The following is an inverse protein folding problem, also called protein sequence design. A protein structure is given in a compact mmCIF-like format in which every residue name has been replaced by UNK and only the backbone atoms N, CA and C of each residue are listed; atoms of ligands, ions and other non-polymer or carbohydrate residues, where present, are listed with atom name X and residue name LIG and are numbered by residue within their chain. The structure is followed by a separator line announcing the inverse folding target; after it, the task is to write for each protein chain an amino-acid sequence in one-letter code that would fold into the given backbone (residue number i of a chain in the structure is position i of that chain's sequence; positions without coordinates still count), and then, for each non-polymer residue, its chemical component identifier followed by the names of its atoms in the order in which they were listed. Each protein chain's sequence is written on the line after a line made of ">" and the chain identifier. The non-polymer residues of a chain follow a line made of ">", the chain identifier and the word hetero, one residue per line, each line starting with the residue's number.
data_IF_269971487239
#
_entry.id   IF_269971487239
#
_cell.length_a   1.000
_cell.length_b   1.000
_cell.length_c   1.000
_cell.angle_alpha   90.00
_cell.angle_beta   90.00
_cell.angle_gamma   90.00
#
_symmetry.space_group_name_H-M   'P 1'
#
loop_
_entity.id
_entity.type
_entity.pdbx_description
1 polymer ?
#
# COMPACT_ATOMS: atom_id res chain seq x y z
N UNK A 1 29.86 -17.02 -55.64
CA UNK A 1 29.49 -16.20 -54.38
C UNK A 1 28.89 -15.06 -53.91
N UNK A 2 27.50 -14.28 -54.04
CA UNK A 2 26.59 -13.41 -54.04
C UNK A 2 25.85 -13.92 -52.77
N UNK A 3 24.70 -15.19 -53.00
CA UNK A 3 23.84 -15.18 -52.38
C UNK A 3 24.08 -15.81 -50.88
N UNK A 4 25.45 -15.58 -49.91
CA UNK A 4 25.51 -16.52 -48.93
C UNK A 4 25.49 -15.00 -47.82
N UNK A 5 26.20 -13.80 -48.51
CA UNK A 5 26.40 -13.07 -47.41
C UNK A 5 24.91 -11.71 -47.35
N UNK A 6 24.02 -12.44 -48.35
CA UNK A 6 22.67 -11.72 -48.40
C UNK A 6 22.03 -12.22 -46.61
N UNK A 7 21.47 -13.58 -46.95
CA UNK A 7 21.12 -14.12 -45.89
C UNK A 7 21.49 -13.70 -44.09
N UNK A 8 22.65 -13.46 -44.26
CA UNK A 8 23.09 -13.28 -42.51
C UNK A 8 23.03 -11.69 -42.16
N UNK A 9 22.56 -11.14 -43.52
CA UNK A 9 22.37 -9.32 -43.02
C UNK A 9 20.84 -9.39 -43.23
N UNK A 10 20.45 -10.17 -43.82
CA UNK A 10 18.28 -9.97 -43.38
C UNK A 10 18.15 -10.64 -42.03
N UNK A 11 18.97 -11.86 -41.63
CA UNK A 11 19.00 -12.14 -40.13
C UNK A 11 19.07 -11.15 -39.18
N UNK A 12 20.28 -10.53 -39.55
CA UNK A 12 20.48 -9.33 -38.42
C UNK A 12 19.99 -8.17 -37.97
N UNK A 13 19.54 -7.69 -39.21
CA UNK A 13 18.53 -6.62 -38.99
C UNK A 13 17.08 -6.95 -38.33
N UNK A 14 16.35 -8.68 -38.70
CA UNK A 14 15.55 -9.09 -37.84
C UNK A 14 15.71 -9.08 -36.45
N UNK A 15 16.60 -9.53 -36.16
CA UNK A 15 17.08 -9.63 -34.42
C UNK A 15 17.54 -7.93 -33.74
N UNK A 16 17.98 -7.06 -34.30
CA UNK A 16 18.32 -5.63 -34.21
C UNK A 16 16.52 -5.71 -34.02
N UNK A 17 15.58 -5.69 -34.97
CA UNK A 17 14.16 -4.77 -35.08
C UNK A 17 13.40 -5.45 -33.64
N UNK A 18 13.70 -7.12 -33.32
CA UNK A 18 13.35 -7.46 -32.27
C UNK A 18 13.94 -7.28 -31.01
N UNK A 19 15.17 -7.25 -30.64
CA UNK A 19 15.31 -6.21 -29.61
C UNK A 19 14.99 -5.22 -29.48
N UNK A 20 15.07 -3.80 -30.30
CA UNK A 20 14.21 -3.16 -30.36
C UNK A 20 12.83 -2.62 -29.95
N UNK A 21 12.04 -3.68 -30.75
CA UNK A 21 10.87 -3.79 -30.11
C UNK A 21 10.75 -4.58 -28.59
N UNK A 22 11.39 -5.58 -28.31
CA UNK A 22 11.61 -6.28 -26.57
C UNK A 22 11.88 -4.60 -25.90
N UNK A 23 12.71 -3.76 -26.06
CA UNK A 23 13.30 -2.77 -25.23
C UNK A 23 12.19 -1.75 -25.27
N UNK A 24 11.40 -1.58 -26.36
CA UNK A 24 9.93 -0.63 -26.47
C UNK A 24 8.86 -0.88 -25.99
N UNK A 25 9.18 -2.33 -25.28
CA UNK A 25 7.91 -2.63 -24.41
C UNK A 25 8.43 -2.89 -23.24
N UNK A 26 9.60 -3.84 -23.08
CA UNK A 26 9.86 -4.00 -21.35
C UNK A 26 10.11 -2.51 -20.53
N UNK A 27 10.79 -1.55 -21.49
CA UNK A 27 11.22 -0.41 -20.34
C UNK A 27 10.34 0.23 -19.72
N UNK A 28 9.28 0.65 -21.06
CA UNK A 28 7.70 1.06 -20.08
C UNK A 28 7.45 0.24 -18.94
N UNK A 29 7.31 -1.07 -19.30
CA UNK A 29 6.46 -1.71 -17.91
C UNK A 29 7.26 -2.05 -17.04
N UNK A 30 8.66 -2.51 -17.08
CA UNK A 30 9.55 -2.35 -16.16
C UNK A 30 9.30 -0.47 -15.31
N UNK A 31 9.02 0.13 -16.31
CA UNK A 31 9.63 1.59 -15.69
C UNK A 31 7.84 2.06 -14.89
N UNK A 32 6.61 1.41 -15.53
CA UNK A 32 5.36 1.48 -14.39
C UNK A 32 5.57 0.62 -13.32
N UNK A 33 6.16 -1.00 -13.03
CA UNK A 33 6.20 -1.55 -11.94
C UNK A 33 7.10 -1.10 -10.83
N UNK A 34 8.03 -0.20 -11.60
CA UNK A 34 8.81 0.56 -10.78
C UNK A 34 8.28 1.86 -10.09
N UNK A 35 7.72 2.84 -10.96
CA UNK A 35 6.66 3.50 -10.18
C UNK A 35 6.01 3.34 -9.13
N UNK A 36 4.90 2.02 -9.56
CA UNK A 36 4.27 1.74 -8.96
C UNK A 36 4.30 0.96 -7.15
N UNK A 37 6.26 0.47 -7.25
CA UNK A 37 6.42 -0.27 -6.28
C UNK A 37 7.23 1.20 -5.68
N UNK A 38 7.85 1.85 -6.15
CA UNK A 38 8.31 3.64 -5.23
C UNK A 38 6.78 4.69 -4.53
N UNK A 39 5.48 4.25 -5.47
CA UNK A 39 4.44 4.24 -5.14
C UNK A 39 4.01 4.13 -3.26
N UNK A 40 3.71 2.83 -3.78
CA UNK A 40 3.05 1.85 -2.61
C UNK A 40 4.11 1.65 -1.24
N UNK A 41 5.48 1.85 -1.70
CA UNK A 41 6.67 1.56 -0.41
C UNK A 41 6.37 3.40 0.24
N UNK A 42 6.07 4.69 -0.52
CA UNK A 42 5.81 5.81 -0.74
C UNK A 42 4.57 6.44 0.59
N UNK A 43 3.60 4.63 0.71
CA UNK A 43 2.28 5.33 1.53
C UNK A 43 2.70 4.53 3.13
N UNK A 44 3.89 3.98 3.60
CA UNK A 44 4.29 3.16 4.63
C UNK A 44 4.54 4.56 5.92
N UNK A 45 4.47 4.41 6.31
CA UNK A 45 5.18 5.27 8.11
C UNK A 45 6.60 5.15 7.61
N UNK A 46 7.34 6.30 7.90
CA UNK A 46 8.88 6.69 8.66
C UNK A 46 9.24 5.10 9.23
N UNK A 47 10.57 5.05 9.07
CA UNK A 47 11.21 3.55 10.10
C UNK A 47 9.83 2.06 9.85
N UNK A 48 9.12 2.57 8.39
CA UNK A 48 8.44 1.32 8.64
C UNK A 48 8.51 0.70 7.43
N UNK A 49 9.29 -0.38 7.12
CA UNK A 49 9.73 -0.84 5.92
C UNK A 49 8.85 -2.39 5.08
N UNK A 50 8.85 -2.37 4.46
CA UNK A 50 7.70 -3.76 4.01
C UNK A 50 8.57 -4.38 2.69
N UNK A 51 8.68 -5.54 2.50
CA UNK A 51 9.17 -6.27 1.55
C UNK A 51 8.35 -6.50 0.24
N UNK A 52 7.53 -7.20 0.37
CA UNK A 52 5.90 -7.22 -0.68
C UNK A 52 4.64 -6.92 -0.31
N UNK A 53 3.73 -6.61 -1.58
CA UNK A 53 2.24 -6.35 -1.14
C UNK A 53 1.82 -7.91 -1.16
N UNK A 54 1.06 -8.39 0.25
CA UNK A 54 0.39 -9.72 0.32
C UNK A 54 -1.31 -9.66 -0.18
N UNK A 55 -1.72 -8.54 -0.04
CA UNK A 55 -3.00 -8.61 -0.31
C UNK A 55 -3.22 -6.75 -1.17
N UNK A 56 -4.08 -6.69 -1.64
CA UNK A 56 -4.38 -5.19 -2.35
C UNK A 56 -6.04 -5.54 -3.34
N UNK A 57 -6.65 -4.47 -2.47
CA UNK A 57 -7.89 -4.11 -3.51
C UNK A 57 -7.67 -2.70 -2.95
N UNK A 58 -8.08 -2.29 -4.13
CA UNK A 58 -8.46 -0.16 -4.24
C UNK A 58 -9.81 -0.17 -5.38
N UNK A 59 -10.54 0.22 -5.27
CA UNK A 59 -11.54 1.59 -6.18
C UNK A 59 -11.48 2.84 -6.26
N UNK A 60 -11.52 3.16 -7.52
CA UNK A 60 -11.26 4.74 -7.35
C UNK A 60 -12.56 5.29 -8.04
N UNK A 61 -13.42 6.09 -7.65
CA UNK A 61 -14.70 6.67 -8.71
C UNK A 61 -14.46 8.49 -9.07
N UNK A 62 -14.05 8.54 -10.52
CA UNK A 62 -13.69 9.90 -10.89
C UNK A 62 -12.50 9.75 -11.79
N UNK A 63 -11.89 10.64 -12.57
CA UNK A 63 -11.08 11.41 -13.42
C UNK A 63 -10.02 12.25 -12.60
N UNK A 64 -8.78 12.37 -11.99
CA UNK A 64 -7.96 13.48 -11.52
C UNK A 64 -7.51 13.58 -10.31
N UNK A 65 -6.44 14.00 -9.84
CA UNK A 65 -6.03 13.88 -8.53
C UNK A 65 -7.22 14.25 -7.75
N UNK A 66 -7.47 13.13 -6.43
CA UNK A 66 -8.47 13.59 -5.53
C UNK A 66 -9.11 13.17 -5.36
N UNK A 67 -9.73 11.78 -6.48
CA UNK A 67 -10.75 11.15 -6.51
C UNK A 67 -11.28 10.47 -5.42
N UNK A 68 -12.79 9.91 -4.73
CA UNK A 68 -13.25 9.42 -4.17
C UNK A 68 -12.15 8.05 -4.29
N UNK A 69 -10.94 7.80 -3.31
CA UNK A 69 -10.38 6.56 -3.25
C UNK A 69 -11.02 5.69 -2.28
N UNK A 70 -11.13 4.15 -2.27
CA UNK A 70 -10.93 3.36 -1.22
C UNK A 70 -10.24 1.90 -1.34
N UNK A 71 -9.75 1.65 -0.48
CA UNK A 71 -8.33 0.68 -0.57
C UNK A 71 -8.09 -0.10 0.96
N UNK A 72 -7.64 -1.24 0.83
CA UNK A 72 -7.19 -1.73 1.72
C UNK A 72 -5.76 -2.59 0.63
N UNK A 73 -5.13 -2.15 1.35
CA UNK A 73 -4.14 -2.79 1.62
C UNK A 73 -2.81 -3.70 2.23
N UNK A 74 -1.99 -4.84 2.21
CA UNK A 74 -1.78 -5.28 3.11
C UNK A 74 -0.28 -5.90 2.82
N UNK A 75 0.48 -5.19 3.46
CA UNK A 75 2.42 -5.40 2.92
C UNK A 75 2.94 -6.47 4.26
N UNK A 76 3.56 -7.17 3.84
CA UNK A 76 4.79 -7.90 4.25
C UNK A 76 5.80 -7.14 5.10
N UNK A 77 5.91 -7.10 6.66
CA UNK A 77 7.01 -6.25 7.21
C UNK A 77 8.52 -6.66 6.83
N UNK A 78 9.18 -5.94 6.44
CA UNK A 78 10.89 -6.15 6.38
C UNK A 78 11.06 -6.60 7.49
N UNK A 79 12.00 -7.66 7.89
CA UNK A 79 12.90 -7.96 9.04
C UNK A 79 13.51 -7.33 10.10
N UNK A 80 14.18 -5.90 9.77
CA UNK A 80 14.63 -5.07 9.95
C UNK A 80 13.73 -4.30 10.68
N UNK A 81 13.28 -3.81 9.95
CA UNK A 81 11.69 -2.97 10.80
C UNK A 81 11.00 -4.00 12.13
N UNK A 82 10.70 -4.94 11.72
CA UNK A 82 10.13 -5.48 12.65
C UNK A 82 10.72 -5.94 14.16
N UNK A 83 11.99 -5.91 13.79
CA UNK A 83 13.00 -5.90 15.09
C UNK A 83 13.13 -4.81 16.07
N UNK A 84 12.87 -3.56 15.37
CA UNK A 84 13.09 -2.16 16.16
C UNK A 84 11.22 -1.98 16.51
N UNK A 85 10.55 -2.38 15.83
CA UNK A 85 9.49 -2.27 16.04
C UNK A 85 8.94 -2.81 17.19
N UNK A 86 8.90 -4.29 17.58
CA UNK A 86 9.15 -5.50 18.54
C UNK A 86 9.79 -4.71 19.77
N UNK A 87 11.17 -4.39 19.70
CA UNK A 87 12.04 -3.63 21.16
C UNK A 87 11.79 -2.53 21.20
N UNK A 88 10.95 -1.33 20.40
CA UNK A 88 10.82 0.09 20.38
C UNK A 88 9.12 0.65 20.61
N UNK A 89 8.59 -0.27 20.09
CA UNK A 89 6.92 -0.44 20.02
C UNK A 89 6.32 0.57 20.30
N UNK A 90 5.14 0.98 20.65
CA UNK A 90 4.61 2.33 20.39
C UNK A 90 5.66 3.88 20.41
N UNK A 91 7.01 3.88 20.92
CA UNK A 91 7.48 4.86 21.31
C UNK A 91 8.41 4.92 19.44
N UNK A 92 8.80 4.20 19.70
CA UNK A 92 9.87 4.02 18.17
C UNK A 92 8.40 4.76 16.70
N UNK A 93 7.50 3.88 16.61
CA UNK A 93 6.25 4.50 15.47
C UNK A 93 6.26 6.09 15.62
N UNK A 94 5.71 6.49 16.53
CA UNK A 94 5.67 7.78 17.53
C UNK A 94 6.33 9.19 16.74
N UNK A 95 8.15 8.80 17.55
CA UNK A 95 9.50 8.97 17.08
C UNK A 95 9.22 9.18 15.63
N UNK A 96 9.46 7.97 15.00
CA UNK A 96 9.50 7.78 13.24
C UNK A 96 8.84 9.08 12.78
N UNK A 97 7.90 9.57 12.92
CA UNK A 97 6.75 9.92 12.63
C UNK A 97 6.69 11.86 12.92
N UNK A 98 7.69 12.16 13.28
CA UNK A 98 8.36 13.11 14.03
C UNK A 98 9.54 13.48 13.50
N UNK A 99 9.07 14.13 11.77
CA UNK A 99 10.10 14.53 10.99
C UNK A 99 10.34 16.22 10.92
N UNK A 100 11.81 16.53 11.09
CA UNK A 100 12.28 17.89 11.43
C UNK A 100 11.40 19.15 10.51
N UNK A 101 10.99 20.36 10.66
CA UNK A 101 10.64 21.28 10.24
C UNK A 101 11.36 21.66 8.87
N UNK A 102 12.67 21.37 9.15
CA UNK A 102 13.53 21.97 7.60
C UNK A 102 13.35 20.81 6.37
N UNK A 103 12.57 20.84 5.09
CA UNK A 103 12.68 20.26 4.39
C UNK A 103 11.61 21.15 2.85
N UNK A 104 12.62 20.77 2.39
CA UNK A 104 12.59 21.24 0.66
C UNK A 104 11.02 21.09 0.57
N UNK A 105 10.76 22.28 -0.92
CA UNK A 105 8.73 21.87 -0.91
C UNK A 105 8.42 20.15 -1.21
N UNK A 106 9.12 19.73 -2.48
CA UNK A 106 9.25 18.28 -2.47
C UNK A 106 9.16 17.03 -2.25
N UNK A 107 10.37 17.35 -1.05
CA UNK A 107 10.48 16.53 -0.15
C UNK A 107 9.06 16.71 1.10
N UNK A 108 8.15 18.06 1.50
CA UNK A 108 7.37 18.06 1.99
C UNK A 108 5.95 17.46 1.66
N UNK A 109 5.60 17.40 -0.09
CA UNK A 109 5.06 16.55 -0.42
C UNK A 109 4.89 15.43 -0.21
N UNK A 110 6.46 14.76 -0.57
CA UNK A 110 6.25 13.56 -0.54
C UNK A 110 6.25 12.83 1.37
N UNK A 111 6.60 13.67 2.32
CA UNK A 111 6.34 13.72 3.49
C UNK A 111 4.64 14.03 4.07
N UNK A 112 4.08 14.37 3.40
CA UNK A 112 2.75 14.64 4.02
C UNK A 112 2.21 13.52 3.44
N UNK A 113 2.60 12.58 2.14
CA UNK A 113 2.08 11.55 2.00
C UNK A 113 2.23 10.30 2.75
N UNK A 114 3.61 10.16 3.78
CA UNK A 114 4.00 9.57 4.84
C UNK A 114 3.69 10.22 6.43
N UNK A 115 2.95 11.03 6.50
CA UNK A 115 2.61 11.54 7.40
C UNK A 115 1.35 10.91 8.22
N UNK A 116 1.46 10.35 9.41
CA UNK A 116 0.56 9.61 10.29
C UNK A 116 0.87 9.94 11.68
N UNK A 117 -0.36 10.30 12.32
CA UNK A 117 -0.37 10.87 13.76
C UNK A 117 -1.46 10.22 14.59
N UNK A 118 -1.12 10.34 16.27
CA UNK A 118 -1.75 10.23 17.26
C UNK A 118 -1.82 8.17 17.16
N UNK A 119 -0.32 7.95 17.51
CA UNK A 119 -0.10 6.79 17.37
C UNK A 119 -0.63 6.29 18.72
N UNK A 120 -1.45 5.07 18.43
CA UNK A 120 -1.89 4.08 19.60
C UNK A 120 -2.01 2.92 19.35
N UNK A 121 -2.23 1.89 20.79
CA UNK A 121 -1.99 0.17 20.99
C UNK A 121 -3.81 0.19 20.52
N UNK A 122 -3.80 -1.05 19.41
CA UNK A 122 -5.24 -1.74 19.47
C UNK A 122 -5.61 -2.22 20.86
N UNK A 123 -6.96 -2.32 20.93
CA UNK A 123 -8.23 -2.19 20.14
C UNK A 123 -8.54 -1.13 19.44
N UNK A 124 -8.76 -0.78 18.63
CA UNK A 124 -9.69 0.44 17.83
C UNK A 124 -11.13 0.24 18.17
N UNK A 125 -11.36 1.45 19.35
CA UNK A 125 -12.92 1.33 20.43
C UNK A 125 -12.97 3.08 20.22
N UNK A 126 -14.46 3.59 19.78
CA UNK A 126 -15.53 2.15 19.32
C UNK A 126 -14.94 1.66 17.77
N UNK A 127 -15.00 0.22 17.53
CA UNK A 127 -14.69 -0.12 16.21
C UNK A 127 -15.84 0.49 15.17
N UNK A 128 -15.26 0.61 14.20
CA UNK A 128 -16.31 1.52 12.75
C UNK A 128 -17.23 1.08 13.26
N UNK A 129 -18.55 1.34 12.83
CA UNK A 129 -19.76 1.04 12.67
C UNK A 129 -20.00 1.19 11.13
N UNK A 130 -20.50 0.03 10.46
CA UNK A 130 -21.19 0.54 9.26
C UNK A 130 -22.56 1.51 9.49
N UNK A 131 -22.87 2.13 8.10
CA UNK A 131 -23.90 2.70 7.85
C UNK A 131 -25.15 1.88 6.63
N UNK A 132 -26.07 1.76 6.68
CA UNK A 132 -26.98 0.64 5.64
C UNK A 132 -27.37 -0.20 5.34
N UNK A 133 -27.99 -1.02 5.19
CA UNK A 133 -27.88 -2.27 5.21
C UNK A 133 -27.79 -2.75 3.50
N UNK A 134 -26.64 -3.53 3.66
CA UNK A 134 -25.43 -3.50 2.34
C UNK A 134 -26.01 -5.48 2.60
N UNK A 135 -25.82 -6.09 0.94
CA UNK A 135 -26.00 -7.99 0.64
C UNK A 135 -25.06 -8.19 1.26
N UNK A 136 -24.19 -7.71 2.17
CA UNK A 136 -22.83 -8.60 2.54
C UNK A 136 -22.80 -8.38 4.14
N UNK A 137 -23.84 -7.45 4.69
CA UNK A 137 -24.02 -7.82 6.08
C UNK A 137 -23.45 -6.89 6.92
N UNK A 138 -24.32 -5.99 8.22
CA UNK A 138 -23.68 -5.15 8.94
C UNK A 138 -22.74 -5.74 10.26
N UNK A 139 -21.27 -5.74 10.10
CA UNK A 139 -20.23 -6.13 11.13
C UNK A 139 -19.46 -4.82 11.37
N UNK A 140 -18.76 -4.39 12.55
CA UNK A 140 -18.75 -3.38 12.59
C UNK A 140 -16.58 -4.12 12.62
N UNK A 141 -15.92 -2.90 12.22
CA UNK A 141 -14.36 -2.92 12.27
C UNK A 141 -14.05 -2.22 10.87
N UNK A 142 -12.98 -3.47 9.86
CA UNK A 142 -12.36 -2.80 8.44
C UNK A 142 -13.51 -2.66 7.59
N UNK A 143 -14.27 -3.81 7.43
CA UNK A 143 -15.63 -3.93 6.08
C UNK A 143 -15.89 -2.43 6.51
N UNK A 144 -16.68 -1.98 7.86
CA UNK A 144 -17.42 -0.84 8.32
C UNK A 144 -16.51 0.50 7.80
N UNK A 145 -15.26 0.58 8.13
CA UNK A 145 -14.53 1.67 7.26
C UNK A 145 -14.33 1.78 6.17
N UNK A 146 -14.62 0.61 5.26
CA UNK A 146 -14.18 0.88 3.69
C UNK A 146 -15.86 0.35 3.07
N UNK A 147 -16.92 0.64 4.00
CA UNK A 147 -18.01 0.58 3.60
C UNK A 147 -18.40 1.90 2.53
N UNK A 148 -17.93 1.95 1.58
CA UNK A 148 -18.36 2.89 0.41
C UNK A 148 -18.52 2.31 -1.14
N UNK A 149 -19.55 2.76 -1.38
CA UNK A 149 -19.87 1.88 -2.78
C UNK A 149 -19.74 0.62 -2.99
N UNK A 150 -20.65 -0.19 -1.62
CA UNK A 150 -20.53 -1.40 -1.65
C UNK A 150 -18.77 -2.16 -1.91
N UNK A 151 -17.84 -1.39 -1.76
CA UNK A 151 -16.38 -2.23 -1.56
C UNK A 151 -16.45 -2.59 -0.62
N UNK A 152 -16.87 -2.95 0.29
CA UNK A 152 -16.52 -3.57 1.55
C UNK A 152 -17.05 -5.11 1.02
N UNK A 153 -17.97 -5.40 0.04
CA UNK A 153 -18.61 -6.40 -0.53
C UNK A 153 -17.47 -7.15 -1.81
N UNK A 154 -16.81 -6.19 -1.88
CA UNK A 154 -15.80 -6.85 -2.76
C UNK A 154 -14.30 -7.76 -2.21
N UNK A 155 -14.11 -7.03 -0.79
CA UNK A 155 -13.75 -7.48 -0.27
C UNK A 155 -13.11 -9.29 0.22
N UNK A 156 -12.11 -9.99 0.11
CA UNK A 156 -11.97 -11.18 0.99
C UNK A 156 -12.36 -11.60 2.05
N UNK A 157 -13.86 -12.40 2.41
CA UNK A 157 -14.11 -12.27 3.69
C UNK A 157 -12.80 -12.87 4.59
N UNK A 158 -12.07 -13.64 4.30
CA UNK A 158 -11.13 -14.12 5.30
C UNK A 158 -10.06 -13.09 5.41
N UNK A 159 -9.85 -12.52 4.26
CA UNK A 159 -8.95 -11.05 4.95
C UNK A 159 -9.41 -10.14 5.75
N UNK A 160 -10.98 -9.76 5.40
CA UNK A 160 -11.32 -9.16 6.69
C UNK A 160 -11.70 -9.29 7.84
N UNK A 161 -11.78 -10.83 8.46
CA UNK A 161 -12.04 -11.32 9.28
C UNK A 161 -10.40 -11.50 9.91
N UNK A 162 -9.56 -11.89 9.27
CA UNK A 162 -7.97 -11.68 9.91
C UNK A 162 -8.13 -9.94 10.21
N UNK A 163 -8.01 -9.06 9.55
CA UNK A 163 -7.89 -7.94 9.77
C UNK A 163 -9.07 -6.84 10.87
N UNK A 164 -10.15 -7.60 10.87
CA UNK A 164 -10.70 -7.68 12.15
C UNK A 164 -10.24 -8.37 13.78
N UNK A 165 -9.80 -9.08 13.70
CA UNK A 165 -8.98 -10.04 14.27
C UNK A 165 -7.78 -9.06 14.87
N UNK A 166 -7.09 -8.43 13.79
CA UNK A 166 -5.79 -7.62 14.45
C UNK A 166 -6.31 -6.36 15.11
N UNK A 167 -7.41 -5.65 14.49
CA UNK A 167 -7.62 -4.32 15.19
C UNK A 167 -8.50 -4.37 16.60
N UNK A 168 -8.57 -5.78 17.10
CA UNK A 168 -9.61 -5.73 17.96
C UNK A 168 -8.32 -6.81 19.19
N UNK A 169 -7.36 -6.74 18.83
CA UNK A 169 -6.31 -7.55 19.52
C UNK A 169 -5.54 -6.24 20.53
N UNK A 170 -4.82 -6.60 21.19
CA UNK A 170 -4.04 -5.91 22.11
C UNK A 170 -2.61 -5.76 21.82
N UNK A 171 -2.11 -6.23 20.42
CA UNK A 171 -0.93 -6.56 19.55
C UNK A 171 -0.44 -5.54 19.14
N UNK A 172 -1.34 -4.62 18.17
CA UNK A 172 -0.62 -4.47 16.93
C UNK A 172 -1.19 -2.50 17.21
N UNK A 173 -0.81 -1.59 16.86
CA UNK A 173 -0.06 -0.36 17.05
C UNK A 173 -1.43 0.32 15.40
N UNK A 174 -1.98 1.52 15.88
CA UNK A 174 -2.54 1.86 14.59
C UNK A 174 -2.08 3.65 14.79
N UNK A 175 -2.28 4.26 13.30
CA UNK A 175 -2.27 5.59 13.12
C UNK A 175 -3.30 6.08 12.19
N UNK A 176 -3.39 7.47 12.61
CA UNK A 176 -4.49 8.32 11.57
C UNK A 176 -3.34 9.16 10.45
N UNK A 177 -3.50 8.66 9.32
CA UNK A 177 -3.31 9.50 7.89
C UNK A 177 -4.07 10.25 7.63
N UNK A 178 -3.18 11.36 6.47
CA UNK A 178 -4.24 12.07 5.43
C UNK A 178 -5.37 10.79 4.59
N UNK A 179 -6.35 12.30 4.27
CA UNK A 179 -7.34 11.42 3.35
C UNK A 179 -8.50 10.63 4.00
N UNK A 180 -8.46 10.47 5.76
CA UNK A 180 -8.55 9.85 6.40
C UNK A 180 -8.55 7.85 5.98
N UNK A 181 -7.31 8.20 6.17
CA UNK A 181 -6.22 6.87 5.88
C UNK A 181 -6.41 6.12 7.52
N UNK A 182 -5.96 4.67 7.67
CA UNK A 182 -5.78 4.85 8.98
C UNK A 182 -4.36 3.46 8.50
N UNK A 183 -3.14 3.52 9.06
CA UNK A 183 -2.65 2.44 8.94
C UNK A 183 -2.51 1.62 10.52
N UNK A 184 -2.30 0.16 9.89
CA UNK A 184 -2.30 -0.71 11.43
C UNK A 184 -1.13 -1.18 11.12
N UNK A 185 -0.02 -1.15 12.22
CA UNK A 185 1.20 -2.17 12.18
C UNK A 185 1.12 -3.04 13.46
N UNK A 186 0.69 -4.68 12.57
CA UNK A 186 1.02 -5.70 13.46
C UNK A 186 2.32 -6.70 13.38
N UNK A 187 3.07 -6.42 14.53
CA UNK A 187 4.48 -7.18 14.66
C UNK A 187 4.09 -8.85 14.72
N UNK A 188 3.27 -9.14 15.56
CA UNK A 188 3.03 -10.59 15.77
C UNK A 188 2.69 -10.99 14.74
N UNK A 189 2.00 -10.37 13.29
CA UNK A 189 1.64 -11.37 12.15
C UNK A 189 2.41 -10.53 11.07
N UNK A 190 3.54 -10.07 11.58
CA UNK A 190 4.50 -9.46 10.84
C UNK A 190 3.64 -8.86 9.16
N UNK A 191 2.70 -8.19 9.56
CA UNK A 191 1.94 -7.04 8.46
C UNK A 191 2.05 -5.62 8.43
N UNK A 192 1.86 -4.70 7.65
CA UNK A 192 1.51 -3.47 7.76
C UNK A 192 0.27 -3.71 6.83
N UNK A 193 -1.06 -3.14 7.66
CA UNK A 193 -2.10 -3.01 7.40
C UNK A 193 -2.18 -1.84 6.79
N UNK A 194 -2.64 -0.98 5.40
CA UNK A 194 -2.66 0.52 4.89
C UNK A 194 -4.58 0.44 4.48
N UNK A 195 -5.38 1.24 5.16
CA UNK A 195 -6.86 1.25 4.54
C UNK A 195 -7.23 2.88 4.63
N UNK A 196 -7.89 3.45 3.37
CA UNK A 196 -8.32 4.23 3.45
C UNK A 196 -9.56 4.70 2.60
N UNK A 197 -10.45 5.41 3.06
CA UNK A 197 -11.96 5.54 2.15
C UNK A 197 -12.09 6.99 2.64
N UNK A 198 -11.69 7.86 1.38
CA UNK A 198 -11.81 9.39 1.13
C UNK A 198 -11.60 9.58 -0.29
#
# INVERSE_FOLDING_TARGET
>A
MAQGRAITMAMRNRFGCLALLALLVCAPLAGWQTYQYVWYQSLLPHGVEARWIEYRKQAAWGFGPGADEVGLIIYRLEKASLSKIEEGGLAYLSDASEVPVLMSASQRKANERRTYWDWKRTPIVPLWSGHGEHNCGREPGIGAFLDRNDFRCKLDPKTVSRVNAIISSDNAFYAHGRGGSVVIVAPAEKRVILAYSG
#
